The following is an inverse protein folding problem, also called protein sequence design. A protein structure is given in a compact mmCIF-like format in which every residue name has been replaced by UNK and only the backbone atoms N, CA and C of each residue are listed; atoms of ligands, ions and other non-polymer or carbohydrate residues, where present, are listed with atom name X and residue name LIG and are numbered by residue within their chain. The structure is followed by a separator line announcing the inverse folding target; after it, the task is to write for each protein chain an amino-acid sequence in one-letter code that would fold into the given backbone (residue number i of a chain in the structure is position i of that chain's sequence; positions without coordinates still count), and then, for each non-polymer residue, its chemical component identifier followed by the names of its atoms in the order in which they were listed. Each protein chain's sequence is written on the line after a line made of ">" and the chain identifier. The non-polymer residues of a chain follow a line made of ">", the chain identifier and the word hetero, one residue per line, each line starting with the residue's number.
data_IF_039918968156
#
_entry.id   IF_039918968156
#
_cell.length_a   1.000
_cell.length_b   1.000
_cell.length_c   1.000
_cell.angle_alpha   90.00
_cell.angle_beta   90.00
_cell.angle_gamma   90.00
#
_symmetry.space_group_name_H-M   'P 1'
#
loop_
_entity.id
_entity.type
_entity.pdbx_description
1 polymer ?
#
# COMPACT_ATOMS: atom_id res chain seq x y z
N UNK A 1 -8.46 -1.22 -6.92
CA UNK A 1 -7.17 -0.35 -6.82
C UNK A 1 -6.56 -2.07 -6.34
N UNK A 2 -5.21 -1.94 -7.01
CA UNK A 2 -4.22 -3.11 -6.99
C UNK A 2 -3.31 -2.90 -5.55
N UNK A 3 -3.54 -2.97 -4.36
CA UNK A 3 -2.83 -3.32 -3.52
C UNK A 3 -3.07 -4.57 -2.97
N UNK A 4 -1.96 -5.01 -2.41
CA UNK A 4 -2.20 -6.71 -1.60
C UNK A 4 -1.06 -6.54 -0.42
N UNK A 5 -1.78 -7.50 0.76
CA UNK A 5 -0.53 -7.44 1.69
C UNK A 5 0.23 -8.89 1.24
N UNK A 6 1.68 -8.62 1.84
CA UNK A 6 2.45 -9.49 1.97
C UNK A 6 2.85 -9.66 3.21
N UNK A 7 2.63 -10.81 3.66
CA UNK A 7 2.91 -11.52 5.04
C UNK A 7 4.11 -12.73 4.97
N UNK A 8 5.21 -11.98 5.36
CA UNK A 8 7.14 -12.75 5.70
C UNK A 8 6.85 -13.51 5.94
N UNK A 9 5.98 -13.85 7.38
CA UNK A 9 6.40 -15.28 7.71
C UNK A 9 5.97 -16.61 7.16
N UNK A 10 4.58 -16.72 6.53
CA UNK A 10 3.83 -17.39 6.14
C UNK A 10 3.84 -17.49 4.49
N UNK A 11 4.68 -16.44 3.78
CA UNK A 11 4.76 -16.15 2.17
C UNK A 11 3.10 -15.71 1.35
N UNK A 12 2.45 -15.44 2.11
CA UNK A 12 0.95 -15.41 1.78
C UNK A 12 0.78 -13.91 1.50
N UNK A 13 -0.04 -13.97 0.09
CA UNK A 13 -0.35 -12.38 -0.59
C UNK A 13 -1.98 -12.53 -0.59
N UNK A 14 -2.18 -11.32 -0.20
CA UNK A 14 -3.89 -11.17 0.83
C UNK A 14 -3.85 -9.94 0.12
N UNK A 15 -4.71 -10.28 -1.07
CA UNK A 15 -5.82 -8.98 -1.29
C UNK A 15 -7.42 -8.57 -0.90
N UNK A 16 -6.96 -7.54 -0.23
CA UNK A 16 -8.34 -6.90 0.56
C UNK A 16 -9.31 -7.10 0.00
N UNK A 17 -10.94 -7.79 0.72
CA UNK A 17 -11.76 -7.63 -0.43
C UNK A 17 -12.46 -5.98 -0.89
N UNK A 18 -12.84 -6.27 -2.04
CA UNK A 18 -13.64 -4.86 -2.59
C UNK A 18 -14.56 -4.04 -1.48
N UNK A 19 -15.09 -4.94 -0.58
CA UNK A 19 -16.09 -3.90 0.61
C UNK A 19 -14.96 -3.07 1.42
N UNK A 20 -15.75 -2.22 1.71
CA UNK A 20 -14.88 -1.20 2.74
C UNK A 20 -14.69 -1.96 4.01
N UNK A 21 -14.04 -1.85 5.28
CA UNK A 21 -13.78 -2.02 6.11
C UNK A 21 -14.42 -3.79 6.57
N UNK A 22 -13.90 -4.66 5.33
CA UNK A 22 -14.39 -5.78 5.83
C UNK A 22 -12.87 -6.69 5.68
N UNK A 23 -12.60 -7.42 6.97
CA UNK A 23 -10.92 -7.89 6.84
C UNK A 23 -10.77 -9.19 6.43
N UNK A 24 -9.66 -9.26 5.68
CA UNK A 24 -9.25 -10.22 4.97
C UNK A 24 -8.20 -11.24 5.67
N UNK A 25 -7.95 -12.30 6.13
CA UNK A 25 -6.54 -12.48 6.83
C UNK A 25 -5.72 -13.03 6.35
N UNK A 26 -4.51 -13.18 6.20
CA UNK A 26 -3.54 -14.37 5.65
C UNK A 26 -3.61 -15.59 6.31
N UNK A 27 -3.47 -16.83 5.33
CA UNK A 27 -3.61 -18.10 6.29
C UNK A 27 -3.08 -18.75 7.49
N UNK A 28 -2.31 -17.60 8.62
CA UNK A 28 -2.13 -17.72 9.39
C UNK A 28 -2.42 -16.97 10.86
N UNK A 29 -3.64 -16.40 9.90
CA UNK A 29 -4.66 -15.43 11.21
C UNK A 29 -3.60 -14.67 11.79
N UNK A 30 -2.79 -13.85 11.10
CA UNK A 30 -2.01 -12.96 11.94
C UNK A 30 -2.13 -11.83 11.72
N UNK A 31 -2.02 -11.22 10.26
CA UNK A 31 -2.12 -10.38 9.40
C UNK A 31 -3.33 -10.06 8.65
N UNK A 32 -4.29 -9.10 9.33
CA UNK A 32 -5.32 -8.67 8.16
C UNK A 32 -5.30 -7.54 7.11
N UNK A 33 -5.79 -6.81 6.36
CA UNK A 33 -5.87 -5.96 5.55
C UNK A 33 -7.29 -5.47 5.02
N UNK A 34 -7.51 -4.47 4.76
CA UNK A 34 -9.00 -3.72 4.45
C UNK A 34 -8.87 -2.47 4.33
N UNK A 35 -9.38 -2.00 3.13
CA UNK A 35 -9.82 -1.10 2.58
C UNK A 35 -10.95 0.26 3.39
N UNK A 36 -10.01 1.39 3.83
CA UNK A 36 -10.97 2.31 4.37
C UNK A 36 -11.40 2.90 3.34
N UNK A 37 -10.97 3.49 2.48
CA UNK A 37 -11.30 4.54 1.18
C UNK A 37 -10.71 3.64 -0.28
N UNK A 38 -11.40 2.69 -0.84
CA UNK A 38 -10.96 1.55 -1.95
C UNK A 38 -10.60 2.73 -3.18
N UNK A 39 -11.67 3.70 -3.34
CA UNK A 39 -11.48 4.92 -4.57
C UNK A 39 -10.29 5.52 -4.07
N UNK A 40 -9.73 6.15 -2.62
CA UNK A 40 -8.24 6.84 -2.83
C UNK A 40 -7.51 5.73 -2.26
N UNK A 41 -7.47 4.78 -2.51
CA UNK A 41 -6.43 3.25 -1.83
C UNK A 41 -6.25 3.63 -0.82
N UNK A 42 -7.01 4.18 0.36
CA UNK A 42 -6.31 3.87 1.83
C UNK A 42 -7.03 2.99 2.15
N UNK A 43 -5.91 2.08 3.20
CA UNK A 43 -6.33 0.73 3.57
C UNK A 43 -5.55 1.12 5.38
N UNK A 44 -5.97 -0.13 5.80
CA UNK A 44 -5.60 -0.37 6.92
C UNK A 44 -5.00 -1.67 6.97
N UNK A 45 -3.73 -2.08 8.12
CA UNK A 45 -3.40 -3.73 8.03
C UNK A 45 -3.77 -3.75 9.64
N UNK A 46 -3.66 -4.62 10.09
CA UNK A 46 -3.46 -4.87 11.44
C UNK A 46 -2.27 -6.32 11.60
N UNK A 47 -2.05 -6.56 12.48
CA UNK A 47 -0.77 -7.35 12.94
C UNK A 47 -1.00 -7.28 14.53
N UNK A 48 -1.31 -8.53 14.62
CA UNK A 48 -1.69 -9.50 15.80
C UNK A 48 -0.23 -8.98 17.13
N UNK A 49 0.98 -9.13 16.26
CA UNK A 49 2.04 -8.79 17.08
C UNK A 49 2.66 -7.37 16.54
N UNK A 50 2.07 -6.39 16.12
CA UNK A 50 2.41 -5.34 15.85
C UNK A 50 4.05 -4.62 16.41
N UNK A 51 5.36 -4.35 15.53
CA UNK A 51 6.18 -3.52 16.34
C UNK A 51 5.37 -2.25 17.06
N UNK A 52 6.36 -2.40 18.91
CA UNK A 52 5.80 -1.53 19.94
C UNK A 52 6.23 0.02 19.36
N UNK A 53 5.39 0.72 19.91
CA UNK A 53 5.91 2.38 19.70
C UNK A 53 7.04 2.93 20.20
N UNK A 54 7.86 3.42 18.79
CA UNK A 54 9.07 3.58 18.49
C UNK A 54 10.04 2.47 18.11
N UNK A 55 9.86 1.15 17.58
CA UNK A 55 10.28 0.71 16.97
C UNK A 55 10.31 0.88 15.77
N UNK A 56 11.54 0.80 14.76
CA UNK A 56 11.62 0.93 13.29
C UNK A 56 10.81 0.34 12.56
N UNK A 57 10.03 0.56 12.16
CA UNK A 57 8.69 -0.59 11.20
C UNK A 57 9.60 -1.15 10.07
N UNK A 58 10.68 -0.60 9.52
CA UNK A 58 11.18 -1.07 8.07
C UNK A 58 11.81 -2.35 8.21
N UNK A 59 12.52 -2.66 9.69
CA UNK A 59 13.06 -3.66 10.20
C UNK A 59 12.13 -5.00 10.69
N UNK A 60 11.32 -4.59 11.74
CA UNK A 60 10.62 -5.16 12.63
C UNK A 60 9.26 -5.40 11.99
N UNK A 61 8.69 -4.82 10.83
CA UNK A 61 7.40 -5.26 10.68
C UNK A 61 7.24 -6.45 9.83
N UNK A 62 6.71 -7.47 10.33
CA UNK A 62 6.47 -9.17 9.62
C UNK A 62 5.08 -9.09 7.81
N UNK A 63 4.87 -7.99 7.93
CA UNK A 63 4.17 -7.78 6.77
C UNK A 63 4.32 -6.30 5.89
N UNK A 64 4.50 -6.28 4.34
CA UNK A 64 4.31 -5.21 3.36
C UNK A 64 3.53 -5.32 2.66
N UNK A 65 2.73 -3.92 2.11
CA UNK A 65 2.00 -3.89 1.00
C UNK A 65 2.64 -4.00 -0.19
N UNK A 66 2.32 -4.46 -1.09
CA UNK A 66 2.91 -4.04 -2.61
C UNK A 66 1.43 -4.16 -3.37
N UNK A 67 2.15 -2.88 -4.35
CA UNK A 67 1.28 -2.40 -5.66
C UNK A 67 1.36 -1.27 -6.03
N UNK A 68 0.20 -0.72 -6.80
CA UNK A 68 0.82 0.73 -7.54
C UNK A 68 0.55 1.84 -6.74
N UNK A 69 1.64 2.84 -6.51
CA UNK A 69 1.47 3.92 -6.27
C UNK A 69 0.18 4.71 -6.68
N UNK A 70 -0.07 4.89 -5.29
CA UNK A 70 -1.49 6.07 -5.41
C UNK A 70 -1.52 7.22 -6.77
N UNK A 71 -0.08 7.90 -6.29
CA UNK A 71 -0.48 8.83 -7.31
C UNK A 71 -0.30 8.77 -9.00
N UNK A 72 0.27 7.27 -8.88
CA UNK A 72 0.38 7.32 -10.55
C UNK A 72 -1.59 6.39 -10.88
N UNK A 73 -1.91 6.08 -9.69
CA UNK A 73 -3.45 5.87 -10.41
C UNK A 73 -4.15 7.39 -10.20
N UNK A 74 -4.11 8.35 -9.53
CA UNK A 74 -4.78 9.82 -9.52
C UNK A 74 -3.82 10.76 -10.73
N UNK A 75 -2.72 10.50 -11.00
CA UNK A 75 -2.45 11.18 -12.50
C UNK A 75 -2.66 10.60 -13.55
N UNK A 76 -2.72 9.18 -13.57
CA UNK A 76 -3.14 8.53 -15.11
C UNK A 76 -5.10 8.95 -14.68
N UNK A 77 -5.23 9.70 -14.31
CA UNK A 77 -6.56 9.89 -14.38
C UNK A 77 -7.19 11.03 -14.50
N UNK A 78 -6.24 12.40 -14.37
CA UNK A 78 -5.89 13.60 -14.52
C UNK A 78 -5.39 14.01 -15.87
N UNK A 79 -4.31 13.16 -16.51
CA UNK A 79 -3.36 12.92 -18.07
C UNK A 79 -4.50 13.07 -18.73
N UNK A 80 -6.10 12.73 -18.95
CA UNK A 80 -6.74 12.46 -19.53
C UNK A 80 -7.13 14.22 -20.10
N UNK A 81 -6.35 15.30 -19.02
CA UNK A 81 -6.88 16.84 -19.57
C UNK A 81 -6.22 17.29 -19.85
N UNK A 82 -5.12 17.47 -19.24
CA UNK A 82 -3.64 18.84 -19.70
C UNK A 82 -2.68 18.34 -19.13
N UNK A 83 -1.76 17.99 -20.24
CA UNK A 83 -0.39 18.35 -20.59
C UNK A 83 0.14 17.87 -22.00
N UNK A 84 0.34 18.52 -22.86
CA UNK A 84 1.16 18.24 -24.46
C UNK A 84 2.15 18.21 -24.59
N UNK A 85 2.83 18.50 -23.60
CA UNK A 85 4.55 18.53 -23.59
C UNK A 85 5.87 17.88 -22.76
N UNK A 86 5.15 17.23 -21.74
CA UNK A 86 5.46 15.78 -21.35
C UNK A 86 5.62 14.06 -21.80
N UNK A 87 6.41 13.91 -22.39
CA UNK A 87 6.30 12.37 -22.64
C UNK A 87 5.69 11.66 -21.16
N UNK A 88 4.82 10.82 -21.78
CA UNK A 88 4.60 9.85 -20.56
C UNK A 88 5.42 9.40 -20.03
N UNK A 89 6.82 8.77 -20.43
CA UNK A 89 8.13 8.38 -19.76
C UNK A 89 9.15 9.39 -18.99
N UNK A 90 8.82 10.99 -19.18
CA UNK A 90 9.54 11.95 -18.27
C UNK A 90 8.60 12.03 -16.97
N UNK A 91 6.95 12.14 -16.83
CA UNK A 91 6.18 12.21 -15.87
C UNK A 91 6.46 11.20 -14.87
N UNK A 92 6.59 9.74 -15.56
CA UNK A 92 6.77 9.20 -14.32
C UNK A 92 7.97 8.85 -13.68
N UNK A 93 9.41 9.27 -14.39
CA UNK A 93 10.35 9.57 -14.14
C UNK A 93 10.15 10.88 -12.77
N UNK A 94 9.90 11.51 -12.85
CA UNK A 94 9.17 12.90 -12.02
C UNK A 94 8.41 12.54 -10.64
N UNK A 95 7.36 11.36 -11.07
CA UNK A 95 6.48 10.78 -10.02
C UNK A 95 7.41 9.82 -9.41
N UNK A 96 8.19 9.34 -9.59
CA UNK A 96 9.08 8.00 -9.04
C UNK A 96 9.99 9.25 -7.84
N UNK A 97 10.98 10.12 -8.82
CA UNK A 97 11.99 10.90 -7.77
C UNK A 97 11.22 11.84 -6.99
N UNK A 98 10.15 11.97 -6.61
CA UNK A 98 9.73 12.74 -5.74
C UNK A 98 8.79 11.87 -4.78
N UNK A 99 8.53 11.05 -5.06
CA UNK A 99 7.91 9.96 -4.11
C UNK A 99 9.39 9.08 -3.03
N UNK A 100 9.16 9.21 -1.62
CA UNK A 100 9.54 8.48 -0.67
C UNK A 100 10.40 7.47 -0.57
N UNK A 101 11.55 7.20 0.19
CA UNK A 101 12.53 6.07 -0.19
C UNK A 101 12.01 5.25 0.59
N UNK A 102 10.47 5.18 1.05
CA UNK A 102 9.90 4.29 2.32
C UNK A 102 8.93 3.39 1.19
N UNK A 103 9.36 3.58 -0.29
CA UNK A 103 8.75 2.43 -1.17
C UNK A 103 10.35 1.43 -1.55
N UNK A 104 10.20 0.30 -1.20
CA UNK A 104 11.04 -0.33 -1.42
C UNK A 104 11.77 -1.34 -2.50
N UNK A 105 10.89 -0.77 -3.86
CA UNK A 105 11.10 -0.99 -5.22
C UNK A 105 10.48 -0.10 -5.77
N UNK A 106 11.85 0.86 -6.66
CA UNK A 106 11.26 1.93 -7.86
C UNK A 106 11.92 1.78 -9.31
N UNK A 107 10.92 0.98 -10.00
CA UNK A 107 11.85 0.98 -11.47
C UNK A 107 11.11 1.76 -12.56
N UNK A 108 11.69 2.24 -13.20
CA UNK A 108 10.37 3.61 -14.49
C UNK A 108 9.84 2.45 -15.27
N UNK A 109 10.27 1.03 -15.15
CA UNK A 109 9.80 0.36 -16.26
C UNK A 109 8.40 -0.87 -15.49
N UNK A 110 8.22 -0.77 -13.67
CA UNK A 110 7.13 -1.38 -13.23
C UNK A 110 6.84 -0.35 -12.27
N UNK A 111 5.86 0.54 -12.18
CA UNK A 111 4.92 1.62 -10.76
C UNK A 111 4.57 0.56 -9.95
N UNK A 112 4.89 -0.45 -9.50
CA UNK A 112 5.03 -1.62 -8.16
C UNK A 112 5.89 -1.03 -7.63
N UNK A 113 5.18 -0.98 -6.01
CA UNK A 113 6.05 -0.15 -4.78
C UNK A 113 5.42 -1.10 -3.86
N UNK A 114 6.87 -1.13 -3.17
CA UNK A 114 6.71 -2.23 -1.57
C UNK A 114 6.48 -1.21 -0.69
N UNK A 115 5.55 -1.13 -0.21
CA UNK A 115 4.65 0.52 1.05
C UNK A 115 5.21 -0.67 2.21
N UNK A 116 6.47 -0.27 3.31
CA UNK A 116 5.92 -0.36 5.07
C UNK A 116 4.67 0.36 5.41
N UNK A 117 4.16 -0.36 6.39
CA UNK A 117 2.87 -0.05 6.84
C UNK A 117 3.41 0.73 8.27
N UNK A 118 2.49 2.29 7.96
CA UNK A 118 2.83 3.34 8.93
C UNK A 118 3.93 3.99 7.94
N UNK A 119 4.15 3.92 7.39
CA UNK A 119 5.18 5.05 6.77
C UNK A 119 4.68 6.43 5.80
N UNK A 120 3.21 5.78 5.40
CA UNK A 120 2.69 6.40 4.63
C UNK A 120 1.19 7.10 5.04
N UNK A 121 0.96 8.43 4.33
CA UNK A 121 -0.94 8.99 4.94
C UNK A 121 -1.59 7.98 4.55
N UNK A 122 -1.49 7.06 3.68
CA UNK A 122 -2.30 5.83 2.50
C UNK A 122 -2.60 4.48 3.27
N UNK A 123 -1.63 4.27 4.39
CA UNK A 123 -1.63 2.95 4.59
C UNK A 123 -0.85 2.93 5.66
N UNK A 124 -1.91 2.76 7.19
CA UNK A 124 -1.73 3.04 8.89
C UNK A 124 -2.18 1.40 8.91
N UNK A 125 -1.43 1.96 10.24
CA UNK A 125 -1.77 0.44 11.30
C UNK A 125 -3.29 0.84 12.23
N UNK A 126 -4.13 -1.18 11.89
CA UNK A 126 -5.08 -0.40 12.65
C UNK A 126 -4.83 -0.99 13.72
N UNK A 127 -5.01 -0.40 15.60
CA UNK A 127 -5.39 -0.58 16.66
C UNK A 127 -6.10 -2.13 16.75
N UNK A 128 -7.53 -2.78 16.16
CA UNK A 128 -8.20 -3.77 16.24
C UNK A 128 -8.62 -3.65 15.11
N UNK A 129 -9.48 -4.99 14.74
CA UNK A 129 -10.05 -5.30 13.26
C UNK A 129 -11.42 -5.49 13.81
N UNK A 130 -11.78 -4.37 12.68
CA UNK A 130 -13.59 -4.30 12.62
C UNK A 130 -14.27 -5.37 12.72
N UNK A 131 -15.52 -4.91 14.15
CA UNK A 131 -16.37 -6.07 14.57
C UNK A 131 -17.41 -6.80 13.73
N UNK A 132 -18.00 -5.99 12.57
CA UNK A 132 -19.23 -5.80 11.97
C UNK A 132 -19.00 -5.81 10.61
N UNK A 133 -18.93 -6.46 9.99
CA UNK A 133 -19.15 -5.93 8.23
C UNK A 133 -19.47 -7.31 7.84
#
# INVERSE_FOLDING_TARGET
>A
MTKLLFCIECGDMVMPYDEQKKPRWCRRGRHAIWWIIPTAGILEVYDKQRPTEGENPMWKSRCRVIGIHNEFLQRCIETSKEDKHLTYKDRWKDILEKTDDHYLFKSWETPMVIIIVGMTGDISWAKEVPKDV
#
